data_IF_140117375398
#
_entry.id   IF_140117375398
#
_cell.length_a   1.000
_cell.length_b   1.000
_cell.length_c   1.000
_cell.angle_alpha   90.00
_cell.angle_beta   90.00
_cell.angle_gamma   90.00
#
_symmetry.space_group_name_H-M   'P 1'
#
loop_
_entity.id
_entity.type
_entity.pdbx_description
1 polymer ?
#
# COMPACT_ATOMS: atom_id res chain seq x y z
N UNK A 1 13.66 64.68 -9.95
CA UNK A 1 13.71 63.52 -10.70
C UNK A 1 14.02 62.43 -9.71
N UNK A 2 12.55 61.63 -8.94
CA UNK A 2 12.99 61.14 -8.00
C UNK A 2 12.70 59.37 -8.52
N UNK A 3 14.06 58.92 -8.93
CA UNK A 3 13.61 57.23 -9.22
C UNK A 3 13.39 56.35 -8.17
N UNK A 4 11.81 56.21 -7.88
CA UNK A 4 11.36 55.19 -7.11
C UNK A 4 12.11 54.08 -7.40
N UNK A 5 12.77 53.56 -6.59
CA UNK A 5 13.64 52.16 -6.89
C UNK A 5 12.70 51.19 -6.35
N UNK A 6 12.03 50.05 -7.57
CA UNK A 6 11.62 48.68 -7.74
C UNK A 6 12.18 47.71 -6.92
N UNK A 7 11.36 47.37 -5.47
CA UNK A 7 12.02 46.27 -5.20
C UNK A 7 11.59 44.91 -5.52
N UNK A 8 12.74 44.19 -5.67
CA UNK A 8 11.93 42.63 -6.16
C UNK A 8 11.16 41.73 -4.58
N UNK A 9 10.03 41.94 -5.42
CA UNK A 9 8.84 41.07 -5.08
C UNK A 9 9.27 39.45 -5.19
N UNK A 10 9.60 39.19 -3.79
CA UNK A 10 10.11 37.66 -3.52
C UNK A 10 8.72 37.05 -3.74
N UNK A 11 8.22 35.51 -4.71
CA UNK A 11 7.12 35.36 -5.21
C UNK A 11 7.38 34.05 -4.35
N UNK A 12 6.62 33.59 -2.94
CA UNK A 12 6.96 32.03 -2.12
C UNK A 12 5.94 31.29 -2.91
N UNK A 13 5.90 30.35 -3.91
CA UNK A 13 4.79 29.12 -3.92
C UNK A 13 4.61 28.06 -3.00
N UNK A 14 3.66 28.95 -2.29
CA UNK A 14 3.52 27.24 -1.30
C UNK A 14 2.90 26.39 -2.21
N UNK A 15 3.35 25.57 -1.70
CA UNK A 15 2.81 24.20 -2.56
C UNK A 15 1.27 23.69 -2.09
N UNK A 16 0.72 24.09 -3.03
CA UNK A 16 -1.09 24.04 -3.38
C UNK A 16 -0.92 22.72 -2.18
N UNK A 17 -2.36 22.25 -1.85
CA UNK A 17 -2.88 21.15 -1.48
C UNK A 17 -2.58 19.62 -2.00
N UNK A 18 -1.92 18.85 -1.81
CA UNK A 18 -1.45 17.59 -2.33
C UNK A 18 -2.65 17.53 -3.25
N UNK A 19 -2.34 17.49 -4.73
CA UNK A 19 -3.51 17.31 -6.20
C UNK A 19 -4.78 16.03 -5.71
N UNK A 20 -5.77 16.04 -5.30
CA UNK A 20 -6.82 15.24 -4.76
C UNK A 20 -6.26 14.00 -5.64
N UNK A 21 -6.84 12.83 -4.79
CA UNK A 21 -6.41 11.55 -4.45
C UNK A 21 -6.43 10.77 -5.65
N UNK A 22 -5.70 10.62 -6.80
CA UNK A 22 -5.80 9.93 -7.83
C UNK A 22 -5.58 8.38 -7.19
N UNK A 23 -6.53 7.64 -7.32
CA UNK A 23 -6.40 6.16 -6.99
C UNK A 23 -5.53 5.14 -7.32
N UNK A 24 -5.56 5.30 -8.83
CA UNK A 24 -3.66 5.02 -9.52
C UNK A 24 -2.96 5.26 -9.07
N UNK A 25 -2.87 6.55 -8.80
CA UNK A 25 -1.27 6.78 -8.19
C UNK A 25 -1.09 6.75 -6.99
N UNK A 26 -2.05 6.46 -5.83
CA UNK A 26 -2.04 5.99 -4.52
C UNK A 26 -1.92 4.41 -4.50
N UNK A 27 -2.59 3.97 -5.12
CA UNK A 27 -2.48 2.63 -5.87
C UNK A 27 -0.90 1.70 -6.06
N UNK A 28 -0.24 2.52 -7.16
CA UNK A 28 1.13 2.18 -7.13
C UNK A 28 1.88 2.52 -5.81
N UNK A 29 1.81 4.16 -5.56
CA UNK A 29 2.90 4.03 -4.34
C UNK A 29 2.77 3.37 -3.35
N UNK A 30 1.34 2.63 -3.16
CA UNK A 30 1.24 1.79 -2.11
C UNK A 30 1.94 0.25 -2.32
N UNK A 31 1.84 0.29 -3.76
CA UNK A 31 2.96 -0.99 -3.95
C UNK A 31 4.34 -0.55 -4.14
N UNK A 32 4.78 0.08 -4.69
CA UNK A 32 6.19 0.58 -4.74
C UNK A 32 6.84 0.92 -3.58
N UNK A 33 5.91 1.30 -2.05
CA UNK A 33 6.20 1.47 -0.64
C UNK A 33 6.53 0.27 -0.23
N UNK A 34 5.34 -0.83 -0.25
CA UNK A 34 5.54 -2.16 0.03
C UNK A 34 6.72 -3.01 -0.33
N UNK A 35 6.70 -2.58 -1.57
CA UNK A 35 7.68 -3.61 -2.70
C UNK A 35 9.00 -2.79 -2.28
N UNK A 36 9.48 -1.67 -2.09
CA UNK A 36 10.60 -1.35 -1.38
C UNK A 36 10.86 -1.62 -0.17
N UNK A 37 10.09 -1.11 1.23
CA UNK A 37 10.08 -1.87 2.25
C UNK A 37 10.53 -3.05 2.74
N UNK A 38 9.57 -3.56 2.11
CA UNK A 38 9.14 -5.67 2.46
C UNK A 38 7.59 -5.01 3.29
N UNK A 39 7.48 -4.50 4.16
CA UNK A 39 6.20 -4.19 4.68
C UNK A 39 6.56 -2.58 4.76
N UNK A 40 5.16 -2.23 5.31
CA UNK A 40 4.70 -0.52 5.54
C UNK A 40 3.50 -1.27 6.57
N UNK A 41 3.54 -0.34 7.42
CA UNK A 41 2.49 0.12 8.59
C UNK A 41 1.35 0.77 8.05
N UNK A 42 0.40 0.54 8.68
CA UNK A 42 -0.65 1.15 8.05
C UNK A 42 -1.41 1.81 9.51
N UNK A 43 -2.00 3.24 9.55
CA UNK A 43 -2.18 3.89 10.93
C UNK A 43 -3.87 3.31 10.97
N UNK A 44 -4.48 2.99 12.26
CA UNK A 44 -5.91 2.18 12.37
C UNK A 44 -7.02 3.40 11.37
N UNK A 45 -6.41 4.14 11.99
CA UNK A 45 -7.90 5.58 10.99
C UNK A 45 -7.64 5.63 9.60
N UNK A 46 -6.90 5.52 8.93
CA UNK A 46 -6.33 5.47 7.76
C UNK A 46 -7.29 4.63 6.69
N UNK A 47 -8.35 5.12 7.07
CA UNK A 47 -9.17 3.95 5.78
C UNK A 47 -9.15 4.29 4.64
N UNK A 48 -8.39 4.98 3.94
CA UNK A 48 -8.71 4.68 2.61
C UNK A 48 -7.53 3.75 1.85
N UNK A 49 -6.17 3.52 2.93
CA UNK A 49 -5.41 3.35 2.22
C UNK A 49 -5.57 1.72 2.94
N UNK A 50 -6.22 1.47 3.61
CA UNK A 50 -6.77 0.23 4.08
C UNK A 50 -7.74 -0.39 3.17
N UNK A 51 -8.83 0.07 2.78
CA UNK A 51 -9.56 0.09 1.40
C UNK A 51 -8.78 -0.65 0.49
N UNK A 52 -7.59 0.30 0.01
CA UNK A 52 -6.93 -0.12 -1.08
C UNK A 52 -5.98 -1.43 -1.03
N UNK A 53 -5.10 -1.38 0.60
CA UNK A 53 -4.63 -2.89 0.99
C UNK A 53 -5.91 -3.77 0.58
N UNK A 54 -6.88 -3.87 1.18
CA UNK A 54 -7.62 -4.98 0.93
C UNK A 54 -8.06 -5.64 -0.24
N UNK A 55 -8.37 -4.58 -1.48
CA UNK A 55 -8.44 -4.95 -2.82
C UNK A 55 -6.87 -5.46 -3.16
N UNK A 56 -5.85 -5.04 -3.33
CA UNK A 56 -5.04 -5.64 -3.56
C UNK A 56 -4.34 -7.04 -2.43
N UNK A 57 -5.17 -7.49 -1.51
CA UNK A 57 -4.72 -8.26 -1.08
C UNK A 57 -5.66 -9.42 -1.64
N UNK A 58 -6.97 -9.32 -1.79
CA UNK A 58 -7.92 -10.03 -3.04
C UNK A 58 -7.57 -10.45 -3.92
N UNK A 59 -6.54 -9.85 -4.92
CA UNK A 59 -6.07 -10.19 -5.88
C UNK A 59 -4.47 -10.39 -5.73
N UNK A 60 -4.19 -10.90 -4.39
CA UNK A 60 -3.19 -11.57 -4.10
C UNK A 60 -1.99 -10.88 -3.99
N UNK A 61 -1.31 -9.51 -4.31
CA UNK A 61 -0.57 -8.68 -4.33
C UNK A 61 0.12 -8.08 -2.64
N UNK A 62 -0.38 -8.13 -1.91
CA UNK A 62 -0.21 -8.26 -0.74
C UNK A 62 -0.65 -8.71 0.62
N UNK A 63 -0.24 -8.71 1.43
CA UNK A 63 -0.65 -10.09 2.73
C UNK A 63 -1.23 -8.72 3.88
N UNK A 64 -2.08 -8.97 4.42
CA UNK A 64 -2.61 -8.39 5.77
C UNK A 64 -2.16 -8.32 6.93
N UNK A 65 -1.77 -8.19 7.66
CA UNK A 65 -1.52 -8.00 9.45
C UNK A 65 -2.34 -7.20 9.95
N UNK A 66 -2.71 -7.95 10.94
CA UNK A 66 -3.13 -6.48 11.99
C UNK A 66 -2.48 -7.00 13.32
N UNK A 67 -2.03 -5.39 13.61
CA UNK A 67 -1.51 -5.43 15.15
C UNK A 67 -2.23 -4.86 15.94
N UNK A 68 -2.18 -6.30 16.96
CA UNK A 68 -3.36 -6.19 18.21
C UNK A 68 -2.58 -4.78 19.31
N UNK A 69 -2.92 -4.93 20.38
CA UNK A 69 -2.42 -4.03 21.15
C UNK A 69 -1.54 -4.66 21.99
N UNK A 70 -1.40 -6.28 22.24
CA UNK A 70 -0.60 -6.56 23.09
C UNK A 70 1.34 -6.69 21.88
N UNK A 71 1.15 -6.08 20.72
CA UNK A 71 2.32 -6.13 19.44
C UNK A 71 1.86 -7.34 19.10
N UNK A 72 1.19 -8.42 19.09
CA UNK A 72 1.58 -9.39 18.14
C UNK A 72 0.40 -9.00 17.20
N UNK A 73 1.15 -10.23 15.74
CA UNK A 73 0.23 -9.67 14.52
C UNK A 73 -0.51 -11.14 14.14
N UNK A 74 -1.77 -10.55 13.88
CA UNK A 74 -2.85 -11.49 12.99
C UNK A 74 -3.27 -11.51 11.67
N UNK A 75 -2.61 -12.92 11.03
CA UNK A 75 -3.23 -12.52 9.44
C UNK A 75 -4.32 -12.51 9.50
N UNK A 76 -4.97 -11.36 8.38
CA UNK A 76 -6.27 -10.79 8.06
C UNK A 76 -6.55 -11.78 6.81
N UNK A 77 -7.91 -12.61 6.60
CA UNK A 77 -8.22 -13.03 5.49
C UNK A 77 -8.75 -11.97 4.56
N UNK A 78 -8.84 -11.95 3.24
CA UNK A 78 -9.65 -11.37 2.50
C UNK A 78 -10.93 -10.36 2.99
N UNK A 79 -11.58 -11.62 3.17
CA UNK A 79 -12.95 -11.36 3.69
C UNK A 79 -13.28 -10.77 5.15
N UNK A 80 -12.27 -11.15 6.33
CA UNK A 80 -11.59 -10.14 7.55
C UNK A 80 -11.38 -8.72 7.32
N UNK A 81 -10.43 -8.81 6.18
CA UNK A 81 -10.15 -7.37 5.69
C UNK A 81 -10.96 -6.32 5.07
N UNK A 82 -11.47 -7.03 4.32
CA UNK A 82 -12.70 -6.52 3.68
C UNK A 82 -14.01 -5.46 4.79
N UNK A 83 -14.21 -5.97 5.69
CA UNK A 83 -14.60 -4.83 6.38
C UNK A 83 -14.03 -3.46 7.32
N UNK A 84 -12.83 -3.65 6.63
CA UNK A 84 -11.49 -2.22 6.79
C UNK A 84 -11.63 -1.69 8.20
N UNK A 85 -11.83 -3.07 9.45
CA UNK A 85 -11.68 -2.19 10.91
C UNK A 85 -10.72 -1.06 10.97
N UNK A 86 -11.05 -0.11 11.92
CA UNK A 86 -10.42 0.79 12.24
C UNK A 86 -10.06 0.94 13.58
N UNK A 87 -10.47 -0.52 14.15
CA UNK A 87 -9.80 -0.70 15.60
C UNK A 87 -8.41 -0.66 15.97
N UNK A 88 -7.88 -1.32 15.04
CA UNK A 88 -6.03 -1.60 15.08
C UNK A 88 -5.29 -1.24 13.77
N UNK A 89 -4.17 -0.84 14.09
CA UNK A 89 -3.11 -0.73 13.14
C UNK A 89 -2.81 -1.92 12.02
N UNK A 90 -2.46 -1.78 10.93
CA UNK A 90 -2.21 -3.16 10.01
C UNK A 90 -0.93 -2.85 9.63
N UNK A 91 -0.08 -4.06 9.39
CA UNK A 91 0.85 -4.13 8.73
C UNK A 91 0.67 -5.08 7.49
N UNK A 92 0.76 -3.72 6.46
CA UNK A 92 1.15 -4.44 4.69
C UNK A 92 2.12 -5.54 4.64
N UNK A 93 2.38 -6.51 3.72
CA UNK A 93 3.71 -7.00 3.57
C UNK A 93 3.56 -7.37 1.85
N UNK A 94 4.74 -8.07 1.42
CA UNK A 94 4.80 -8.83 0.34
C UNK A 94 4.36 -10.48 0.81
N UNK A 95 3.67 -10.88 -0.31
CA UNK A 95 3.59 -12.47 0.12
C UNK A 95 4.64 -12.81 0.09
N UNK A 96 4.76 -13.34 1.02
CA UNK A 96 6.10 -14.99 1.42
C UNK A 96 5.58 -15.88 1.16
N UNK A 97 5.94 -16.70 0.11
CA UNK A 97 5.58 -18.06 0.18
C UNK A 97 5.03 -18.58 -1.23
N UNK A 98 4.55 -19.71 -1.33
CA UNK A 98 4.20 -20.40 -2.53
C UNK A 98 2.98 -19.48 -3.55
N UNK A 99 2.57 -18.58 -2.93
CA UNK A 99 1.61 -17.46 -3.57
C UNK A 99 2.37 -16.46 -4.19
N UNK A 100 3.90 -16.45 -3.96
CA UNK A 100 4.66 -15.45 -4.71
C UNK A 100 4.14 -15.65 -6.22
N UNK A 101 4.13 -14.49 -6.91
CA UNK A 101 3.74 -14.47 -8.41
C UNK A 101 5.65 -13.89 -8.60
N UNK A 102 5.55 -15.22 -8.59
CA UNK A 102 7.26 -15.89 -8.70
C UNK A 102 7.09 -15.06 -10.28
N UNK A 103 8.34 -14.96 -10.90
CA UNK A 103 8.99 -14.27 -12.06
C UNK A 103 8.39 -15.37 -13.21
N UNK A 104 8.81 -16.64 -12.83
CA UNK A 104 8.24 -17.70 -13.87
C UNK A 104 6.54 -18.27 -12.98
N UNK A 105 5.96 -17.24 -13.99
CA UNK A 105 4.56 -18.20 -14.08
C UNK A 105 4.47 -19.11 -15.05
N UNK A 106 4.35 -20.52 -13.99
CA UNK A 106 4.04 -21.45 -15.16
C UNK A 106 3.48 -21.75 -16.41
N UNK A 107 3.73 -21.98 -17.60
CA UNK A 107 3.25 -21.56 -18.65
C UNK A 107 2.20 -22.40 -19.17
N UNK A 108 1.95 -23.57 -18.23
CA UNK A 108 0.61 -24.53 -18.16
C UNK A 108 0.42 -24.51 -16.59
N UNK A 109 -1.12 -25.14 -16.89
CA UNK A 109 -1.50 -25.64 -14.92
C UNK A 109 -1.09 -27.01 -14.54
N UNK A 110 -0.59 -27.68 -15.38
CA UNK A 110 0.13 -28.45 -15.44
C UNK A 110 1.57 -28.21 -14.65
N UNK A 111 2.14 -27.66 -14.83
CA UNK A 111 3.19 -27.04 -14.04
C UNK A 111 2.82 -26.50 -12.71
N UNK A 112 1.73 -26.12 -12.80
CA UNK A 112 1.32 -24.74 -11.42
C UNK A 112 0.84 -26.50 -10.18
N UNK A 113 0.54 -27.29 -10.67
CA UNK A 113 0.36 -28.09 -9.83
C UNK A 113 1.20 -29.26 -9.37
N UNK A 114 2.40 -29.69 -10.34
CA UNK A 114 3.20 -29.92 -10.20
C UNK A 114 3.96 -29.75 -8.82
N UNK A 115 4.61 -27.92 -9.25
CA UNK A 115 5.06 -27.32 -8.12
C UNK A 115 4.25 -27.08 -6.95
N UNK A 116 3.04 -27.24 -6.68
CA UNK A 116 2.23 -27.04 -5.10
C UNK A 116 2.40 -28.44 -4.56
N UNK A 117 2.76 -30.06 -5.09
CA UNK A 117 2.94 -30.76 -4.74
C UNK A 117 4.21 -31.47 -4.14
N UNK A 118 5.30 -30.78 -4.72
CA UNK A 118 6.59 -30.52 -3.86
C UNK A 118 7.10 -30.10 -2.24
#
# INVERSE_FOLDING_TARGET
>A
MESRSSQPTNVIRFPGARSSANPHRDQRSLMDAVYAAGSLPIAADDRATKVMATRLTIFGFVTIDEVQADGTVRRLRPSEAFHASTAYPWRVSKPSGRYRLADDWPESDRELFAALQA
#
